data_IF_719405714314
#
_entry.id   IF_719405714314
#
_cell.length_a   1.000
_cell.length_b   1.000
_cell.length_c   1.000
_cell.angle_alpha   90.00
_cell.angle_beta   90.00
_cell.angle_gamma   90.00
#
_symmetry.space_group_name_H-M   'P 1'
#
loop_
_entity.id
_entity.type
_entity.pdbx_description
1 polymer ?
#
# COMPACT_ATOMS: atom_id res chain seq x y z
N UNK A 1 7.87 9.92 -10.03
CA UNK A 1 6.09 9.72 -10.22
C UNK A 1 6.35 9.21 -9.00
N UNK A 2 5.12 9.82 -7.96
CA UNK A 2 4.85 8.99 -6.78
C UNK A 2 3.90 7.85 -7.24
N UNK A 3 3.92 6.59 -6.24
CA UNK A 3 3.17 5.67 -6.53
C UNK A 3 2.75 5.45 -5.07
N UNK A 4 1.43 5.01 -5.05
CA UNK A 4 0.36 4.60 -4.34
C UNK A 4 -0.13 3.26 -4.58
N UNK A 5 0.69 2.20 -3.36
CA UNK A 5 0.22 0.73 -3.28
C UNK A 5 -1.44 0.86 -2.59
N UNK A 6 -2.04 -0.35 -3.30
CA UNK A 6 -3.37 -0.68 -2.23
C UNK A 6 -3.12 -1.90 -1.64
N UNK A 7 -3.43 -2.20 -0.54
CA UNK A 7 -3.09 -3.71 -0.07
C UNK A 7 -4.53 -3.78 0.63
N UNK A 8 -5.03 -5.20 0.30
CA UNK A 8 -6.53 -5.24 0.70
C UNK A 8 -6.83 -6.71 0.41
N UNK A 9 -8.14 -7.14 1.27
CA UNK A 9 -8.09 -8.44 1.34
C UNK A 9 -8.84 -8.90 0.22
N UNK A 10 -10.32 -9.64 0.50
CA UNK A 10 -11.02 -10.51 -0.28
C UNK A 10 -12.35 -9.08 -0.46
N UNK A 11 -11.61 -7.87 -1.07
CA UNK A 11 -12.62 -6.62 -1.66
C UNK A 11 -13.35 -6.73 -3.14
N UNK A 12 -13.87 -6.45 -3.83
CA UNK A 12 -14.28 -6.65 -5.35
C UNK A 12 -14.02 -5.76 -6.06
N UNK A 13 -14.79 -4.63 -5.39
CA UNK A 13 -15.51 -3.34 -6.15
C UNK A 13 -14.38 -2.00 -6.26
N UNK A 14 -14.10 -2.05 -4.84
CA UNK A 14 -13.10 -0.89 -4.01
C UNK A 14 -11.59 -0.47 -4.74
N UNK A 15 -11.28 -1.90 -4.87
CA UNK A 15 -9.88 -1.54 -5.36
C UNK A 15 -9.64 -1.22 -6.55
N UNK A 16 -10.50 -1.69 -7.47
CA UNK A 16 -10.66 -1.27 -9.11
C UNK A 16 -10.91 0.06 -9.14
N UNK A 17 -11.95 0.40 -8.63
CA UNK A 17 -12.23 1.77 -8.61
C UNK A 17 -11.06 2.77 -7.88
N UNK A 18 -10.84 2.61 -6.74
CA UNK A 18 -9.97 3.95 -6.28
C UNK A 18 -8.80 4.00 -7.53
N UNK A 19 -8.48 2.32 -7.32
CA UNK A 19 -6.37 2.78 -8.25
C UNK A 19 -7.12 3.38 -9.83
N UNK A 20 -8.52 3.38 -10.60
CA UNK A 20 -8.69 4.27 -11.69
C UNK A 20 -8.70 5.87 -11.27
N UNK A 21 -9.34 5.87 -10.02
CA UNK A 21 -9.47 7.35 -9.77
C UNK A 21 -8.78 8.49 -9.00
N UNK A 22 -7.22 7.44 -8.20
CA UNK A 22 -6.24 7.79 -8.28
C UNK A 22 -4.94 8.20 -9.60
N UNK A 23 -5.54 7.43 -10.72
CA UNK A 23 -4.58 7.56 -11.98
C UNK A 23 -5.18 8.44 -12.50
N UNK A 24 -6.17 8.41 -12.74
CA UNK A 24 -7.67 9.59 -13.74
C UNK A 24 -6.73 10.97 -13.00
N UNK A 25 -7.19 11.27 -11.61
CA UNK A 25 -6.96 12.36 -11.25
C UNK A 25 -5.08 12.64 -10.79
N UNK A 26 -4.26 11.79 -11.30
CA UNK A 26 -2.62 11.37 -10.86
C UNK A 26 -2.52 12.21 -12.15
N UNK A 27 -3.07 11.86 -13.05
CA UNK A 27 -2.27 12.73 -14.50
C UNK A 27 -1.00 12.11 -14.68
N UNK A 28 -0.71 10.99 -14.41
CA UNK A 28 0.75 10.50 -14.58
C UNK A 28 2.14 10.82 -13.58
N UNK A 29 1.60 11.98 -12.94
CA UNK A 29 2.47 12.28 -11.53
C UNK A 29 2.27 11.78 -10.58
N UNK A 30 1.05 10.58 -9.95
CA UNK A 30 0.53 9.84 -9.33
C UNK A 30 0.44 8.73 -10.04
N UNK A 31 0.33 7.78 -9.63
CA UNK A 31 -0.36 6.14 -9.97
C UNK A 31 -0.34 5.36 -8.92
N UNK A 32 -1.40 4.62 -9.07
CA UNK A 32 -2.22 3.41 -8.10
C UNK A 32 -1.62 1.89 -8.41
N UNK A 33 -1.25 0.73 -7.86
CA UNK A 33 -1.29 -0.50 -7.97
C UNK A 33 -1.98 -1.38 -7.22
N UNK A 34 -2.71 -2.52 -7.43
CA UNK A 34 -2.61 -3.60 -6.34
C UNK A 34 -1.28 -3.94 -5.92
N UNK A 35 -0.55 -4.14 -4.25
CA UNK A 35 0.13 -4.73 -4.10
C UNK A 35 0.45 -6.07 -3.75
N UNK A 36 1.33 -6.40 -4.58
CA UNK A 36 1.94 -7.93 -4.98
C UNK A 36 2.76 -7.91 -4.16
N UNK A 37 3.11 -8.79 -2.31
CA UNK A 37 3.96 -8.82 -2.14
C UNK A 37 4.54 -10.58 -1.52
N UNK A 38 5.59 -10.87 -2.18
CA UNK A 38 6.14 -12.60 -1.00
C UNK A 38 6.77 -12.26 0.14
N UNK A 39 8.01 -12.64 0.01
CA UNK A 39 9.04 -12.90 1.01
C UNK A 39 9.93 -11.31 1.01
N UNK A 40 9.41 -10.67 1.85
CA UNK A 40 10.35 -8.87 2.06
C UNK A 40 11.65 -9.27 2.68
N UNK A 41 12.92 -9.05 1.74
CA UNK A 41 13.82 -8.86 2.00
C UNK A 41 14.34 -7.85 2.66
N UNK A 42 15.41 -7.86 3.21
CA UNK A 42 16.06 -6.51 4.02
C UNK A 42 16.63 -5.69 3.65
N UNK A 43 17.10 -5.91 2.43
CA UNK A 43 17.70 -5.16 1.22
C UNK A 43 16.86 -4.58 0.54
N UNK A 44 15.45 -4.54 0.45
CA UNK A 44 14.89 -4.05 -0.78
C UNK A 44 14.49 -2.48 -0.99
N UNK A 45 14.79 -2.21 -1.87
CA UNK A 45 14.27 -0.48 -2.02
C UNK A 45 12.65 -0.26 -1.89
N UNK A 46 12.67 0.65 -1.23
CA UNK A 46 11.61 1.57 -1.42
C UNK A 46 10.52 1.29 -2.92
N UNK A 47 9.45 0.59 -2.76
CA UNK A 47 8.32 0.39 -4.01
C UNK A 47 7.51 1.42 -3.81
N UNK A 48 6.52 2.33 -2.72
CA UNK A 48 5.96 3.17 -2.73
C UNK A 48 5.95 4.45 -1.90
N UNK A 49 5.41 5.24 -2.36
CA UNK A 49 5.55 6.83 -0.85
C UNK A 49 4.10 6.47 -0.71
N UNK A 50 3.14 6.12 -1.03
CA UNK A 50 1.63 5.77 -0.01
C UNK A 50 1.62 4.34 -0.12
N UNK A 51 0.52 4.00 0.95
CA UNK A 51 -0.26 2.52 1.37
C UNK A 51 -1.24 2.80 1.55
N UNK A 52 -2.23 2.17 1.25
CA UNK A 52 -3.87 2.00 1.75
C UNK A 52 -3.64 0.81 1.86
N UNK A 53 -3.61 0.53 3.19
CA UNK A 53 -4.00 -0.69 4.08
C UNK A 53 -5.55 -0.91 4.41
N UNK A 54 -6.25 -1.94 3.99
CA UNK A 54 -7.31 -2.20 4.14
C UNK A 54 -7.77 -4.12 4.54
N UNK A 55 -6.46 -4.57 5.02
CA UNK A 55 -6.46 -5.74 5.51
C UNK A 55 -5.34 -6.59 7.00
N UNK A 56 -4.58 -5.66 7.19
CA UNK A 56 -3.44 -5.85 7.89
C UNK A 56 -4.40 -6.17 9.16
N UNK A 57 -5.44 -5.58 9.88
CA UNK A 57 -6.28 -5.97 11.07
C UNK A 57 -6.57 -7.46 10.96
N UNK A 58 -6.51 -7.68 10.29
CA UNK A 58 -7.00 -9.40 9.88
C UNK A 58 -5.55 -10.43 9.73
N UNK A 59 -4.76 -9.89 8.88
CA UNK A 59 -3.68 -10.29 9.19
C UNK A 59 -2.29 -9.83 9.51
N UNK A 60 -1.07 -10.77 10.57
CA UNK A 60 -0.68 -10.37 11.13
C UNK A 60 1.07 -9.77 10.23
N UNK A 61 1.48 -10.74 9.84
CA UNK A 61 2.61 -10.41 8.24
C UNK A 61 2.01 -8.95 8.08
N UNK A 62 1.06 -8.78 7.04
CA UNK A 62 1.12 -7.08 6.43
C UNK A 62 1.29 -5.96 7.74
N UNK A 63 0.59 -6.31 8.74
CA UNK A 63 0.83 -5.60 9.85
C UNK A 63 2.41 -4.85 9.94
N UNK A 64 3.27 -6.12 10.37
CA UNK A 64 4.27 -6.38 10.30
C UNK A 64 5.27 -5.62 9.30
N UNK A 65 5.12 -5.59 7.75
CA UNK A 65 5.47 -5.26 6.66
C UNK A 65 5.38 -3.92 6.38
N UNK A 66 3.86 -3.55 6.84
CA UNK A 66 3.68 -2.09 6.92
C UNK A 66 4.09 -1.35 7.69
N UNK A 67 4.30 -1.59 9.15
CA UNK A 67 5.74 -0.89 10.33
C UNK A 67 7.07 -0.47 9.53
N UNK A 68 7.43 -1.91 8.90
CA UNK A 68 8.93 -1.95 8.08
C UNK A 68 8.61 -0.56 7.46
N UNK A 69 7.98 -0.71 6.16
CA UNK A 69 7.75 0.31 4.96
C UNK A 69 7.50 1.66 5.58
N UNK A 70 6.86 1.72 6.45
CA UNK A 70 7.05 2.92 7.15
C UNK A 70 8.06 3.25 7.99
N UNK A 71 8.64 2.92 8.51
CA UNK A 71 10.03 2.89 9.11
C UNK A 71 11.27 3.66 7.96
N UNK A 72 11.00 3.29 6.73
CA UNK A 72 11.19 2.84 5.78
C UNK A 72 11.15 4.50 4.79
N UNK A 73 10.07 5.36 5.15
CA UNK A 73 9.60 6.40 4.54
C UNK A 73 8.52 6.41 3.24
N UNK A 74 7.40 5.14 3.92
CA UNK A 74 6.41 5.10 2.89
C UNK A 74 5.52 5.53 3.94
N UNK A 75 4.28 6.20 3.43
CA UNK A 75 3.30 6.94 4.23
C UNK A 75 2.00 5.86 4.37
N UNK A 76 1.58 5.10 5.81
CA UNK A 76 0.51 4.21 5.43
C UNK A 76 -0.29 4.60 5.79
N UNK A 77 -1.79 4.47 4.95
CA UNK A 77 -2.93 4.83 5.63
C UNK A 77 -3.79 3.47 5.91
N UNK A 78 -4.50 3.26 7.15
CA UNK A 78 -4.35 3.49 8.44
C UNK A 78 -2.70 3.75 8.85
N UNK A 79 -2.76 4.12 9.93
CA UNK A 79 -1.39 4.02 10.34
C UNK A 79 -1.59 2.72 11.52
N UNK A 80 -0.11 2.21 10.99
CA UNK A 80 -0.11 0.35 11.48
C UNK A 80 0.27 0.59 13.06
N UNK A 81 0.91 1.36 13.57
CA UNK A 81 1.55 1.75 14.71
C UNK A 81 0.45 1.68 15.71
N UNK A 82 -1.09 2.09 15.66
CA UNK A 82 -2.37 2.43 16.28
C UNK A 82 -3.05 0.81 15.79
N UNK A 83 -3.65 0.49 16.94
CA UNK A 83 -4.33 -0.62 17.48
C UNK A 83 -5.93 -0.48 16.70
#
# INVERSE_FOLDING_TARGET
MKKVGILVGREETFPESIIKSINEKGAGKVTAEMITVGGIRLDEPKRWDVIIDRISHEVPYYRAMLKRMALEGTYIINNPFWW
#
